data_IF_295488770274
#
_entry.id   IF_295488770274
#
_cell.length_a   1.000
_cell.length_b   1.000
_cell.length_c   1.000
_cell.angle_alpha   90.00
_cell.angle_beta   90.00
_cell.angle_gamma   90.00
#
_symmetry.space_group_name_H-M   'P 1'
#
loop_
_entity.id
_entity.type
_entity.pdbx_description
1 polymer ?
#
# COMPACT_ATOMS: atom_id res chain seq x y z
N UNK A 1 -9.94 4.88 -0.61
CA UNK A 1 -8.62 5.40 -0.01
C UNK A 1 -7.69 4.88 -0.71
N UNK A 2 -6.39 4.85 -1.03
CA UNK A 2 -5.02 4.52 -1.07
C UNK A 2 -4.28 4.65 -0.45
N UNK A 3 -2.99 3.47 0.09
CA UNK A 3 -1.98 3.81 0.87
C UNK A 3 -0.85 2.82 0.57
N UNK A 4 0.24 2.99 0.62
CA UNK A 4 1.31 2.34 1.10
C UNK A 4 1.81 2.33 2.06
N UNK A 5 1.97 1.33 2.69
CA UNK A 5 2.66 0.61 4.43
C UNK A 5 3.67 0.05 4.63
N UNK A 6 4.71 0.08 4.88
CA UNK A 6 5.66 -0.13 5.02
C UNK A 6 6.21 -0.91 6.48
N UNK A 7 5.95 -2.07 6.80
CA UNK A 7 6.40 -2.67 7.96
C UNK A 7 8.01 -1.97 8.93
N UNK A 8 8.17 -1.99 10.00
CA UNK A 8 9.23 -1.35 10.37
C UNK A 8 10.46 -2.53 10.91
N UNK A 9 9.84 -4.07 10.95
CA UNK A 9 10.41 -5.12 11.66
C UNK A 9 10.94 -5.84 10.48
N UNK A 10 10.67 -5.82 9.54
CA UNK A 10 10.56 -6.38 7.91
C UNK A 10 10.53 -5.34 6.84
N UNK A 11 11.68 -5.82 5.83
CA UNK A 11 11.85 -4.83 4.55
C UNK A 11 10.35 -4.73 3.84
N UNK A 12 8.92 -4.80 3.90
CA UNK A 12 8.39 -5.14 2.76
C UNK A 12 7.07 -4.01 3.34
N UNK A 13 7.16 -3.10 2.25
CA UNK A 13 5.65 -2.28 1.79
C UNK A 13 4.89 -2.89 1.41
N UNK A 14 3.42 -2.65 1.48
CA UNK A 14 2.32 -3.10 1.54
C UNK A 14 1.59 -1.98 0.58
N UNK A 15 1.15 -2.20 -0.85
CA UNK A 15 -0.26 -1.34 -1.17
C UNK A 15 -1.36 -1.56 -0.77
N UNK A 16 -2.33 -0.85 -0.15
CA UNK A 16 -3.68 -0.80 -0.10
C UNK A 16 -4.65 -0.01 -0.22
N UNK A 17 -6.11 -0.86 -0.63
CA UNK A 17 -7.17 -0.06 -1.45
C UNK A 17 -8.61 -0.15 0.02
N UNK A 18 -8.37 0.78 0.78
CA UNK A 18 -9.59 0.89 1.50
C UNK A 18 -10.85 1.63 0.70
N UNK A 19 -11.91 0.44 1.27
CA UNK A 19 -12.93 0.76 0.42
C UNK A 19 -13.92 0.29 1.37
N UNK A 20 -15.27 0.97 0.76
CA UNK A 20 -17.01 0.39 1.82
C UNK A 20 -17.54 -1.33 1.11
N UNK A 21 -16.77 -1.28 -0.01
CA UNK A 21 -16.95 -2.72 -0.84
C UNK A 21 -17.01 -3.45 0.55
N UNK A 22 -17.41 -4.28 1.04
CA UNK A 22 -17.54 -5.61 1.46
C UNK A 22 -16.34 -6.86 0.60
N UNK A 23 -15.63 -7.07 1.85
CA UNK A 23 -14.97 -8.54 1.44
C UNK A 23 -15.09 -9.61 2.55
N UNK A 24 -14.80 -10.68 2.70
CA UNK A 24 -14.42 -11.97 3.35
C UNK A 24 -12.95 -11.69 3.19
N UNK A 25 -11.77 -11.63 4.62
CA UNK A 25 -10.57 -12.32 4.79
C UNK A 25 -10.22 -13.38 4.52
N UNK A 26 -8.92 -12.82 3.29
CA UNK A 26 -8.47 -13.86 2.22
C UNK A 26 -8.80 -14.04 0.68
N UNK A 27 -10.50 -13.59 0.97
CA UNK A 27 -11.12 -13.66 -0.30
C UNK A 27 -10.25 -12.54 -1.67
N UNK A 28 -10.08 -13.42 -2.72
CA UNK A 28 -9.62 -12.65 -3.85
C UNK A 28 -10.51 -11.71 -4.58
N UNK A 29 -9.84 -10.89 -5.20
CA UNK A 29 -11.16 -10.03 -6.33
C UNK A 29 -10.06 -9.42 -7.59
N UNK A 30 -10.27 -10.08 -8.91
CA UNK A 30 -9.81 -9.35 -10.04
C UNK A 30 -10.01 -7.95 -10.07
N UNK A 31 -8.78 -6.99 -10.11
CA UNK A 31 -8.68 -5.46 -10.73
C UNK A 31 -8.00 -5.27 -12.13
N UNK A 32 -8.55 -4.01 -12.76
CA UNK A 32 -8.05 -3.61 -14.16
C UNK A 32 -7.51 -2.10 -13.35
N UNK A 33 -5.83 -2.25 -13.63
CA UNK A 33 -5.99 -1.04 -13.47
C UNK A 33 -5.44 -0.39 -14.70
N UNK A 34 -6.03 0.96 -14.89
CA UNK A 34 -5.48 1.89 -16.04
C UNK A 34 -5.18 3.16 -15.21
N UNK A 35 -3.91 3.39 -16.27
CA UNK A 35 -3.23 4.74 -16.27
C UNK A 35 -2.39 5.39 -17.14
N UNK A 36 -2.04 6.11 -17.30
CA UNK A 36 -1.08 6.98 -18.42
C UNK A 36 -0.20 6.11 -19.44
N UNK A 37 0.15 5.18 -18.48
CA UNK A 37 1.52 3.98 -18.68
C UNK A 37 1.35 2.78 -19.12
N UNK A 38 -0.62 2.64 -19.06
CA UNK A 38 -1.48 1.93 -20.20
C UNK A 38 -2.01 1.03 -18.84
N UNK A 39 -3.13 -0.03 -19.21
CA UNK A 39 -3.76 -0.97 -18.54
C UNK A 39 -2.78 -2.39 -18.16
N UNK A 40 -3.73 -2.89 -17.03
CA UNK A 40 -2.81 -4.11 -16.42
C UNK A 40 -3.93 -4.45 -15.63
N UNK A 41 -3.95 -5.66 -15.64
CA UNK A 41 -4.44 -6.63 -14.59
C UNK A 41 -3.50 -6.45 -13.01
N UNK A 42 -4.37 -6.96 -11.88
CA UNK A 42 -3.91 -7.16 -10.58
C UNK A 42 -4.90 -7.86 -9.89
N UNK A 43 -4.71 -8.72 -9.05
CA UNK A 43 -4.94 -9.47 -7.90
C UNK A 43 -5.44 -8.52 -6.49
N UNK A 44 -6.63 -8.29 -6.01
CA UNK A 44 -6.82 -7.67 -4.68
C UNK A 44 -6.90 -9.19 -3.62
N UNK A 45 -6.29 -8.93 -2.56
CA UNK A 45 -6.67 -10.44 -1.46
C UNK A 45 -7.39 -8.75 -0.46
N UNK A 46 -8.46 -9.48 -0.05
CA UNK A 46 -9.28 -8.64 1.14
C UNK A 46 -8.35 -8.99 2.53
N UNK A 47 -8.01 -8.33 3.17
CA UNK A 47 -6.85 -8.21 4.38
C UNK A 47 -8.22 -8.26 5.38
N UNK A 48 -8.17 -7.36 6.00
CA UNK A 48 -9.62 -7.21 7.30
C UNK A 48 -10.34 -5.87 7.08
N UNK A 49 -12.03 -5.88 7.91
CA UNK A 49 -12.21 -4.43 8.09
C UNK A 49 -11.73 -3.56 9.07
N UNK A 50 -11.41 -2.40 8.28
CA UNK A 50 -11.16 -1.05 8.94
C UNK A 50 -11.56 0.06 9.51
N UNK A 51 -11.55 0.52 10.97
CA UNK A 51 -11.73 1.73 11.14
C UNK A 51 -11.06 2.42 10.24
N UNK A 52 -11.36 3.82 9.56
CA UNK A 52 -10.93 4.73 8.75
C UNK A 52 -11.30 6.08 9.80
N UNK A 53 -10.34 6.63 10.05
CA UNK A 53 -10.44 7.96 11.06
C UNK A 53 -11.48 8.93 10.35
N UNK A 54 -12.29 9.68 10.43
CA UNK A 54 -13.52 10.80 10.29
C UNK A 54 -14.16 9.96 9.00
N UNK A 55 -14.57 8.98 9.05
CA UNK A 55 -15.31 8.28 7.83
C UNK A 55 -16.34 7.61 8.74
N UNK A 56 -18.15 7.92 8.06
CA UNK A 56 -18.85 6.63 8.76
C UNK A 56 -18.75 5.71 8.29
N UNK A 57 -19.51 4.37 8.69
CA UNK A 57 -19.78 3.35 7.96
C UNK A 57 -18.28 2.30 7.87
N UNK A 58 -18.64 1.10 7.66
CA UNK A 58 -17.34 0.04 7.77
C UNK A 58 -17.13 0.09 6.36
N UNK A 59 -15.37 0.07 6.70
CA UNK A 59 -14.29 -0.18 5.73
C UNK A 59 -13.59 -1.16 5.53
N UNK A 60 -12.97 -1.81 4.39
CA UNK A 60 -12.56 -2.63 4.13
C UNK A 60 -11.42 -2.58 3.17
N UNK A 61 -10.20 -3.51 3.65
CA UNK A 61 -9.09 -3.24 3.15
C UNK A 61 -8.48 -4.45 2.20
N UNK A 62 -7.84 -4.00 1.06
CA UNK A 62 -7.54 -4.68 0.03
C UNK A 62 -6.12 -4.35 0.09
N UNK A 63 -5.50 -5.78 -0.27
CA UNK A 63 -3.61 -5.71 -0.32
C UNK A 63 -3.81 -6.00 -2.04
N UNK A 64 -2.93 -4.99 -2.46
CA UNK A 64 -2.47 -4.77 -3.99
C UNK A 64 -1.53 -6.12 -4.07
N UNK A 65 -1.80 -7.26 -4.94
CA UNK A 65 -0.91 -8.20 -4.81
C UNK A 65 0.91 -8.10 -6.14
N UNK A 66 0.74 -6.70 -6.56
CA UNK A 66 1.55 -6.11 -7.75
C UNK A 66 2.18 -4.57 -7.11
N UNK A 67 3.43 -5.09 -6.16
CA UNK A 67 3.67 -3.67 -4.79
C UNK A 67 4.51 -2.79 -6.11
N UNK A 68 5.22 -3.22 -6.82
CA UNK A 68 6.16 -2.95 -8.38
C UNK A 68 5.60 -1.90 -8.86
N UNK A 69 4.72 -2.48 -9.55
CA UNK A 69 3.50 -1.94 -10.37
C UNK A 69 2.96 -0.54 -9.91
N UNK A 70 2.32 -0.68 -8.78
CA UNK A 70 2.19 0.84 -7.77
C UNK A 70 2.82 1.74 -7.64
N UNK A 71 4.38 1.28 -7.19
CA UNK A 71 5.31 1.79 -7.12
C UNK A 71 5.67 3.16 -7.99
N UNK A 72 5.63 1.69 -9.69
CA UNK A 72 5.96 2.40 -10.91
C UNK A 72 4.60 3.56 -11.00
N UNK A 73 3.47 2.88 -11.05
CA UNK A 73 2.21 4.07 -11.11
C UNK A 73 2.51 5.83 -10.27
N UNK A 74 2.79 5.17 -9.04
CA UNK A 74 2.92 6.73 -7.98
C UNK A 74 4.25 6.93 -8.51
N UNK A 75 5.13 6.42 -9.41
CA UNK A 75 6.49 7.46 -9.62
C UNK A 75 6.39 8.00 -10.70
N UNK A 76 5.36 7.38 -11.65
CA UNK A 76 5.36 7.82 -13.72
C UNK A 76 4.52 8.03 -14.11
N UNK A 77 3.06 7.82 -13.93
CA UNK A 77 1.66 8.12 -14.09
C UNK A 77 1.77 9.34 -14.40
N UNK A 78 0.85 9.92 -15.13
CA UNK A 78 0.53 11.46 -14.90
C UNK A 78 -1.08 11.59 -15.07
N UNK A 79 -1.15 12.81 -14.59
CA UNK A 79 -2.74 13.01 -14.48
C UNK A 79 -3.78 11.75 -13.27
N UNK A 80 -4.71 11.30 -13.41
CA UNK A 80 -5.33 10.03 -13.05
C UNK A 80 -5.25 8.76 -13.73
N UNK A 81 -5.47 8.13 -12.80
CA UNK A 81 -5.69 6.55 -12.58
C UNK A 81 -6.46 5.80 -12.38
N UNK A 82 -7.17 4.87 -12.76
CA UNK A 82 -8.28 3.87 -12.41
C UNK A 82 -7.88 2.75 -11.90
N UNK A 83 -8.19 1.98 -10.81
CA UNK A 83 -9.00 0.84 -10.27
C UNK A 83 -9.92 -0.25 -10.15
N UNK A 84 -10.55 -0.47 -11.84
CA UNK A 84 -11.79 -1.56 -11.65
C UNK A 84 -11.97 -2.52 -11.13
N UNK A 85 -12.44 -2.91 -9.99
CA UNK A 85 -12.92 -4.32 -8.82
C UNK A 85 -13.76 -4.83 -9.34
N UNK A 86 -13.70 -6.05 -9.93
CA UNK A 86 -14.46 -7.02 -10.11
C UNK A 86 -15.47 -7.54 -8.74
N UNK A 87 -16.96 -7.44 -8.70
CA UNK A 87 -17.52 -7.92 -7.92
C UNK A 87 -18.30 -8.92 -8.25
N UNK A 88 -19.40 -9.34 -7.42
CA UNK A 88 -20.25 -10.49 -7.62
C UNK A 88 -21.40 -10.18 -8.32
N UNK A 89 -22.23 -11.15 -8.87
CA UNK A 89 -23.15 -10.78 -9.82
C UNK A 89 -22.83 -9.70 -11.01
N UNK A 90 -21.60 -9.60 -11.89
CA UNK A 90 -21.43 -9.03 -12.41
C UNK A 90 -21.32 -7.26 -12.43
N UNK A 91 -21.11 -6.59 -11.04
CA UNK A 91 -21.40 -5.35 -11.11
C UNK A 91 -19.37 -5.61 -10.31
N UNK A 92 -18.99 -4.33 -10.76
CA UNK A 92 -17.68 -3.09 -10.65
C UNK A 92 -17.71 -2.22 -9.65
N UNK A 93 -16.67 -1.96 -8.61
CA UNK A 93 -16.87 -1.16 -8.01
C UNK A 93 -15.50 -0.16 -9.05
N UNK A 94 -15.52 0.80 -9.05
CA UNK A 94 -14.50 1.79 -9.63
C UNK A 94 -13.60 2.90 -8.97
N UNK A 95 -12.42 2.93 -8.51
CA UNK A 95 -11.89 4.10 -7.77
C UNK A 95 -10.84 4.80 -8.37
N UNK A 96 -10.59 6.14 -8.69
CA UNK A 96 -9.83 6.86 -9.33
C UNK A 96 -8.61 7.88 -8.13
N UNK A 97 -7.94 7.58 -8.66
CA UNK A 97 -6.66 8.26 -7.68
C UNK A 97 -6.17 9.68 -8.80
N UNK A 98 -5.49 10.81 -7.87
CA UNK A 98 -4.69 11.39 -8.97
C UNK A 98 -3.21 10.77 -8.02
N UNK A 99 -2.02 10.96 -9.55
CA UNK A 99 -0.66 10.29 -9.31
C UNK A 99 -0.16 11.81 -8.80
N UNK A 100 -0.36 13.26 -9.02
CA UNK A 100 -0.09 14.60 -8.31
C UNK A 100 0.93 14.24 -6.78
N UNK A 101 1.95 14.21 -7.00
CA UNK A 101 2.58 14.27 -5.41
C UNK A 101 2.72 12.46 -4.98
N UNK A 102 2.64 11.49 -5.92
CA UNK A 102 2.69 10.06 -5.54
C UNK A 102 4.29 10.08 -4.99
N UNK A 103 4.65 10.45 -6.42
CA UNK A 103 6.10 9.67 -6.59
C UNK A 103 7.30 10.46 -5.05
N UNK A 104 6.94 11.56 -4.63
CA UNK A 104 7.16 12.27 -3.52
C UNK A 104 7.42 11.48 -2.08
N UNK A 105 6.10 11.38 -1.63
CA UNK A 105 5.16 10.64 -0.87
C UNK A 105 5.68 9.11 -0.71
N UNK A 106 5.90 8.16 -1.66
CA UNK A 106 6.71 6.79 -1.89
C UNK A 106 7.99 7.19 -1.33
N UNK A 107 8.88 7.88 -2.46
CA UNK A 107 10.04 8.37 -1.54
C UNK A 107 10.54 8.70 -0.64
N UNK A 108 9.43 9.26 0.17
CA UNK A 108 9.55 9.87 1.63
C UNK A 108 9.33 8.84 2.73
N UNK A 109 8.14 8.12 2.12
CA UNK A 109 8.06 7.21 3.13
C UNK A 109 9.07 5.79 2.90
N UNK A 110 9.50 5.09 2.41
CA UNK A 110 10.40 4.38 1.30
C UNK A 110 11.67 5.10 2.53
N UNK A 111 12.27 6.04 2.27
CA UNK A 111 13.79 6.83 3.36
C UNK A 111 13.24 6.71 4.60
N UNK A 112 11.99 6.78 5.09
CA UNK A 112 11.70 7.00 6.63
C UNK A 112 11.75 5.34 6.55
N UNK A 113 11.19 4.51 6.41
CA UNK A 113 10.76 2.72 6.56
C UNK A 113 12.41 2.51 6.65
N UNK A 114 13.54 2.82 5.82
CA UNK A 114 15.14 2.30 5.32
C UNK A 114 15.52 2.68 7.04
N UNK A 115 14.64 4.30 7.05
CA UNK A 115 16.20 4.62 8.49
C UNK A 115 15.27 4.05 9.70
N UNK A 116 14.37 3.56 9.87
CA UNK A 116 13.24 2.75 10.59
C UNK A 116 14.23 1.60 10.85
N UNK A 117 14.21 0.77 9.64
CA UNK A 117 14.97 -1.06 9.67
C UNK A 117 16.27 -0.76 10.14
N UNK A 118 17.06 0.53 9.66
CA UNK A 118 18.19 0.25 9.77
C UNK A 118 18.54 0.38 11.53
N UNK A 119 17.92 1.22 12.18
CA UNK A 119 17.40 0.99 13.72
C UNK A 119 17.06 0.10 14.13
N UNK A 120 16.33 -0.11 14.21
CA UNK A 120 15.99 -2.08 14.73
C UNK A 120 17.16 -2.54 14.97
N UNK A 121 17.53 -3.13 13.66
CA UNK A 121 18.80 -4.35 12.78
C UNK A 121 20.31 -3.29 13.72
N UNK A 122 20.30 -2.14 13.57
CA UNK A 122 21.59 -1.96 13.98
C UNK A 122 22.29 -2.62 15.52
N UNK A 123 23.32 -3.38 15.54
CA UNK A 123 23.91 -3.83 16.83
C UNK A 123 23.48 -3.57 17.71
N UNK A 124 23.44 -3.39 19.06
CA UNK A 124 24.00 -2.39 20.25
C UNK A 124 25.13 -2.04 20.27
N UNK A 125 25.69 -1.27 20.88
CA UNK A 125 27.06 -0.38 20.72
C UNK A 125 27.53 -1.40 21.66
N UNK A 126 28.70 -2.02 21.06
CA UNK A 126 29.64 -3.09 22.15
C UNK A 126 29.79 -2.38 23.36
N UNK A 127 29.52 -2.48 24.41
CA UNK A 127 29.68 -2.16 25.97
C UNK A 127 31.79 -1.98 26.03
N UNK A 128 31.59 -0.87 25.98
CA UNK A 128 33.35 -0.42 26.37
C UNK A 128 33.80 -1.10 27.51
N UNK A 129 34.55 -2.12 27.43
CA UNK A 129 34.95 -2.67 28.85
C UNK A 129 36.09 -2.27 29.74
N UNK A 130 36.16 -0.72 29.53
CA UNK A 130 37.39 0.01 30.17
C UNK A 130 37.22 0.94 31.22
N UNK A 131 35.31 1.09 31.37
CA UNK A 131 34.97 1.91 32.45
C UNK A 131 35.08 1.31 34.34
N UNK A 132 36.33 0.27 34.27
CA UNK A 132 36.46 0.00 35.46
C UNK A 132 38.00 -0.14 35.70
N UNK A 133 38.52 0.93 35.65
CA UNK A 133 40.10 1.21 36.29
C UNK A 133 39.91 2.50 36.77
#
# INVERSE_FOLDING_TARGET
MLMKVCVSGDSTCIWYLGTQTRCESGGKSPALINSSLGATTVELVCDRQIQLRNTTGLHYRYAILNYDLMDKIAASATGAFGIAVALESGRFAVYRFSSSGGKQAVSTLEEAALRLYRKNNSPAPAANRDSLL
#
